data_IF_615311132131
#
_entry.id   IF_615311132131
#
_cell.length_a   1.000
_cell.length_b   1.000
_cell.length_c   1.000
_cell.angle_alpha   90.00
_cell.angle_beta   90.00
_cell.angle_gamma   90.00
#
_symmetry.space_group_name_H-M   'P 1'
#
loop_
_entity.id
_entity.type
_entity.pdbx_description
1 polymer ?
#
# COMPACT_ATOMS: atom_id res chain seq x y z
N UNK A 1 25.33 -3.93 -6.32
CA UNK A 1 24.64 -5.38 -7.00
C UNK A 1 23.34 -5.27 -5.98
N UNK A 2 23.13 -5.13 -4.32
CA UNK A 2 21.65 -5.18 -4.01
C UNK A 2 21.03 -3.97 -4.80
N UNK A 3 21.18 -2.26 -4.93
CA UNK A 3 20.83 -1.77 -5.47
C UNK A 3 20.05 -1.98 -6.74
N UNK A 4 20.59 -2.42 -7.55
CA UNK A 4 19.84 -3.00 -8.43
C UNK A 4 19.22 -4.42 -8.51
N UNK A 5 18.96 -5.00 -8.01
CA UNK A 5 18.39 -5.95 -7.56
C UNK A 5 16.94 -5.66 -6.88
N UNK A 6 17.23 -4.50 -6.12
CA UNK A 6 15.88 -4.06 -5.46
C UNK A 6 14.86 -3.25 -6.52
N UNK A 7 16.07 -2.34 -7.69
CA UNK A 7 15.37 -1.39 -8.76
C UNK A 7 14.33 -2.42 -9.50
N UNK A 8 14.78 -3.49 -10.20
CA UNK A 8 14.93 -4.33 -10.82
C UNK A 8 13.21 -5.40 -10.01
N UNK A 9 13.24 -5.51 -8.88
CA UNK A 9 12.23 -6.14 -7.97
C UNK A 9 10.98 -5.18 -8.12
N UNK A 10 11.18 -4.18 -7.60
CA UNK A 10 10.30 -3.13 -7.58
C UNK A 10 9.81 -2.73 -9.33
N UNK A 11 10.52 -2.64 -10.47
CA UNK A 11 9.77 -2.16 -11.79
C UNK A 11 8.94 -3.96 -12.22
N UNK A 12 9.83 -4.84 -11.41
CA UNK A 12 9.02 -6.42 -12.20
C UNK A 12 7.37 -6.28 -11.18
N UNK A 13 7.79 -5.55 -9.73
CA UNK A 13 6.51 -5.65 -9.32
C UNK A 13 5.60 -4.61 -9.56
N UNK A 14 5.73 -3.61 -10.05
CA UNK A 14 5.29 -2.25 -10.28
C UNK A 14 4.35 -3.13 -12.06
N UNK A 15 5.13 -3.41 -12.24
CA UNK A 15 4.49 -3.72 -13.90
C UNK A 15 3.43 -4.93 -13.87
N UNK A 16 3.40 -6.11 -12.76
CA UNK A 16 2.89 -6.93 -12.42
C UNK A 16 1.30 -6.73 -12.07
N UNK A 17 1.62 -5.71 -11.03
CA UNK A 17 0.45 -4.93 -10.15
C UNK A 17 -0.59 -4.23 -11.60
N UNK A 18 0.32 -3.29 -12.37
CA UNK A 18 -0.70 -2.78 -13.27
C UNK A 18 -0.92 -3.57 -14.71
N UNK A 19 -0.68 -4.74 -14.59
CA UNK A 19 -1.11 -6.02 -15.65
C UNK A 19 -2.14 -6.38 -14.89
N UNK A 20 -2.79 -6.29 -14.03
CA UNK A 20 -4.19 -6.85 -13.59
C UNK A 20 -5.39 -6.08 -12.99
N UNK A 21 -6.33 -6.67 -13.19
CA UNK A 21 -7.60 -5.11 -13.24
C UNK A 21 -7.22 -4.95 -11.49
N UNK A 22 -7.81 -3.54 -11.36
CA UNK A 22 -7.88 -2.94 -9.88
C UNK A 22 -8.33 -3.92 -8.40
N UNK A 23 -9.23 -3.97 -8.64
CA UNK A 23 -10.20 -5.43 -7.54
C UNK A 23 -8.53 -6.56 -7.86
N UNK A 24 -8.39 -6.85 -8.50
CA UNK A 24 -8.00 -8.31 -8.36
C UNK A 24 -6.38 -8.16 -7.88
N UNK A 25 -5.51 -6.58 -8.35
CA UNK A 25 -4.55 -6.21 -7.95
C UNK A 25 -4.63 -5.83 -6.11
N UNK A 26 -5.51 -5.35 -6.01
CA UNK A 26 -6.19 -5.50 -4.56
C UNK A 26 -5.63 -6.22 -3.77
N UNK A 27 -6.43 -7.42 -4.26
CA UNK A 27 -6.68 -8.44 -3.58
C UNK A 27 -5.75 -8.85 -3.09
N UNK A 28 -5.03 -9.09 -4.21
CA UNK A 28 -3.23 -9.83 -3.99
C UNK A 28 -2.49 -9.34 -2.96
N UNK A 29 -2.53 -7.53 -2.90
CA UNK A 29 -1.67 -7.01 -2.73
C UNK A 29 -1.33 -6.59 -1.34
N UNK A 30 -3.39 -6.61 -0.83
CA UNK A 30 -3.60 -6.34 0.35
C UNK A 30 -3.14 -7.90 1.20
N UNK A 31 -3.68 -9.00 0.60
CA UNK A 31 -3.14 -10.71 0.93
C UNK A 31 -1.93 -10.80 1.38
N UNK A 32 -0.53 -10.23 0.58
CA UNK A 32 0.62 -9.86 0.56
C UNK A 32 1.20 -9.28 1.97
N UNK A 33 0.16 -7.68 1.72
CA UNK A 33 0.71 -6.93 3.08
C UNK A 33 0.42 -7.61 4.17
N UNK A 34 -0.97 -8.16 4.63
CA UNK A 34 -1.31 -9.08 5.21
C UNK A 34 -0.70 -10.05 6.28
N UNK A 35 0.15 -10.43 5.12
CA UNK A 35 1.31 -12.24 5.76
C UNK A 35 2.21 -11.71 6.03
N UNK A 36 2.80 -10.51 5.13
CA UNK A 36 4.32 -10.16 5.43
C UNK A 36 4.33 -9.03 6.54
N UNK A 37 3.33 -8.27 6.58
CA UNK A 37 3.26 -6.72 7.61
C UNK A 37 3.49 -6.87 8.79
N UNK A 38 3.65 -7.94 9.68
CA UNK A 38 3.88 -8.54 10.98
C UNK A 38 5.68 -8.77 11.03
N UNK A 39 6.31 -9.14 10.04
CA UNK A 39 7.24 -9.51 10.02
C UNK A 39 8.19 -8.27 9.92
N UNK A 40 7.74 -7.16 9.36
CA UNK A 40 8.35 -6.06 8.93
C UNK A 40 8.85 -5.27 10.49
N UNK A 41 10.15 -4.79 10.41
CA UNK A 41 10.49 -4.18 11.91
C UNK A 41 9.58 -2.42 12.31
N UNK A 42 8.61 -2.09 11.06
CA UNK A 42 7.79 -1.04 10.81
C UNK A 42 6.52 -1.14 11.66
N UNK A 43 6.47 -3.02 11.64
CA UNK A 43 5.11 -3.34 12.09
C UNK A 43 5.15 -2.76 14.06
N UNK A 44 6.37 -3.19 14.46
CA UNK A 44 6.97 -3.50 15.94
C UNK A 44 6.80 -1.99 15.92
N UNK A 45 6.94 -0.67 15.52
CA UNK A 45 6.53 0.75 15.58
C UNK A 45 4.88 1.20 15.57
N UNK A 46 4.33 0.38 14.48
CA UNK A 46 2.90 0.85 14.94
C UNK A 46 2.64 0.56 16.46
N UNK A 47 2.63 -0.83 16.25
CA UNK A 47 2.50 -1.95 17.47
C UNK A 47 2.60 -0.59 18.82
N UNK A 48 4.15 -0.22 18.74
CA UNK A 48 4.48 0.78 20.04
C UNK A 48 3.32 2.23 20.13
N UNK A 49 3.66 2.95 19.29
CA UNK A 49 2.67 3.91 18.37
C UNK A 49 0.88 3.71 19.31
N UNK A 50 0.42 2.75 18.81
CA UNK A 50 -0.90 2.10 19.27
C UNK A 50 -0.87 2.10 20.56
N UNK A 51 -0.05 1.65 21.72
CA UNK A 51 0.32 1.17 23.08
C UNK A 51 0.50 2.55 23.40
N UNK A 52 0.97 3.70 23.21
CA UNK A 52 0.82 5.00 23.90
C UNK A 52 0.27 5.62 23.44
N UNK A 53 -0.66 5.88 22.27
CA UNK A 53 -2.01 6.67 21.83
C UNK A 53 -3.01 5.68 22.62
N UNK A 54 -3.32 4.74 22.41
CA UNK A 54 -4.53 3.59 23.27
C UNK A 54 -3.85 2.89 24.53
N UNK A 55 -3.48 3.38 25.69
CA UNK A 55 -3.24 2.75 26.79
C UNK A 55 -4.14 1.85 27.25
N UNK A 56 -5.38 2.06 27.49
CA UNK A 56 -6.53 1.95 28.00
C UNK A 56 -7.14 0.79 26.99
N UNK A 57 -6.63 0.08 25.58
CA UNK A 57 -7.28 -0.77 24.83
C UNK A 57 -6.95 -1.86 24.99
N UNK A 58 -7.80 -2.73 24.56
CA UNK A 58 -6.83 -4.10 24.58
C UNK A 58 -6.19 -4.42 23.49
N UNK A 59 -5.11 -5.13 23.86
CA UNK A 59 -4.06 -5.71 22.27
C UNK A 59 -4.52 -6.47 21.64
N UNK A 60 -5.37 -7.01 21.87
CA UNK A 60 -6.46 -7.70 20.00
C UNK A 60 -6.83 -6.53 19.61
N UNK A 61 -7.26 -5.14 19.98
CA UNK A 61 -7.95 -4.28 19.74
C UNK A 61 -6.78 -3.72 18.98
N UNK A 62 -6.13 -3.29 19.49
CA UNK A 62 -4.80 -2.47 18.95
C UNK A 62 -3.94 -3.50 17.43
N UNK A 63 -4.03 -4.57 17.59
CA UNK A 63 -4.05 -5.31 16.45
C UNK A 63 -4.50 -5.47 15.77
N UNK A 64 -5.95 -5.15 16.08
CA UNK A 64 -6.79 -5.48 14.65
C UNK A 64 -6.96 -3.84 14.25
N UNK A 65 -6.41 -2.80 14.87
CA UNK A 65 -6.54 -1.40 14.13
C UNK A 65 -5.14 -1.50 13.27
N UNK A 66 -3.96 -2.05 13.57
CA UNK A 66 -2.67 -2.12 13.30
C UNK A 66 -2.62 -3.00 11.64
N UNK A 67 -3.94 -4.42 12.00
CA UNK A 67 -3.64 -4.74 10.53
C UNK A 67 -4.68 -4.34 9.48
N UNK A 68 -5.83 -3.77 9.89
CA UNK A 68 -6.97 -2.83 9.42
C UNK A 68 -5.96 -1.57 8.35
N UNK A 69 -5.00 -1.09 8.84
CA UNK A 69 -3.94 0.31 8.84
C UNK A 69 -3.17 -0.65 7.69
N UNK A 70 -2.93 -1.35 7.71
CA UNK A 70 -1.68 -2.03 6.78
C UNK A 70 -2.71 -3.06 5.35
N UNK A 71 -3.71 -3.43 5.64
CA UNK A 71 -4.50 -3.12 4.55
C UNK A 71 -4.91 -2.18 3.82
N UNK A 72 -5.06 -0.72 4.52
CA UNK A 72 -5.51 0.47 4.10
C UNK A 72 -4.49 1.23 3.04
N UNK A 73 -3.44 1.09 3.61
CA UNK A 73 -1.95 0.94 2.94
C UNK A 73 -1.91 0.48 1.81
N UNK A 74 -2.20 -1.14 1.63
CA UNK A 74 -2.18 -1.73 0.62
C UNK A 74 -3.36 -1.13 -0.25
N UNK A 75 -3.81 -1.33 -0.18
CA UNK A 75 -5.30 -0.53 -0.54
C UNK A 75 -4.75 1.32 -1.97
N UNK A 76 -4.23 1.88 -1.04
CA UNK A 76 -3.72 3.30 -1.46
C UNK A 76 -2.34 2.97 -2.04
N UNK A 77 -1.69 1.91 -2.17
CA UNK A 77 -0.29 2.04 -2.70
C UNK A 77 -0.64 1.47 -4.15
N UNK A 78 -2.01 0.35 -4.15
CA UNK A 78 -2.38 0.02 -5.44
C UNK A 78 -3.38 0.93 -6.38
N UNK A 79 -3.96 1.76 -5.74
CA UNK A 79 -4.53 2.94 -6.16
C UNK A 79 -3.45 4.05 -6.87
N UNK A 80 -2.42 4.06 -6.01
CA UNK A 80 -1.25 4.90 -6.68
C UNK A 80 -0.86 4.28 -7.97
N UNK A 81 -0.42 2.79 -7.80
CA UNK A 81 -0.45 2.20 -9.27
C UNK A 81 -0.75 2.82 -10.38
N UNK A 82 -2.16 2.52 -10.29
CA UNK A 82 -2.81 2.47 -11.13
C UNK A 82 -3.73 4.33 -11.14
N UNK A 83 -2.66 5.11 -10.71
CA UNK A 83 -3.32 6.38 -10.82
C UNK A 83 -3.93 7.17 -12.26
N UNK A 84 -2.97 6.92 -13.30
CA UNK A 84 -3.23 6.71 -14.41
C UNK A 84 -4.95 6.49 -15.24
N UNK A 85 -5.35 5.91 -14.77
CA UNK A 85 -6.80 5.24 -14.53
C UNK A 85 -7.69 6.53 -13.96
N UNK A 86 -7.24 6.93 -12.66
CA UNK A 86 -8.34 7.91 -12.14
C UNK A 86 -8.07 9.74 -12.88
N UNK A 87 -6.86 9.80 -13.41
CA UNK A 87 -5.98 10.98 -13.77
C UNK A 87 -5.60 11.49 -14.71
N UNK A 88 -5.97 12.00 -15.70
CA UNK A 88 -6.10 11.76 -17.20
C UNK A 88 -5.34 13.25 -17.59
N UNK A 89 -3.99 13.62 -16.91
CA UNK A 89 -3.40 14.88 -16.70
C UNK A 89 -1.99 14.52 -18.19
N UNK A 90 -2.15 15.85 -19.44
CA UNK A 90 -1.71 15.49 -20.16
C UNK A 90 -0.53 16.82 -20.45
N UNK A 91 0.90 16.17 -20.01
CA UNK A 91 1.64 17.86 -19.78
C UNK A 91 1.69 19.00 -20.60
N UNK A 92 0.91 17.90 -22.38
CA UNK A 92 1.02 19.45 -23.01
C UNK A 92 -0.14 20.27 -23.06
N UNK A 93 -1.22 20.18 -22.51
CA UNK A 93 -2.09 20.06 -22.28
C UNK A 93 -3.18 20.43 -20.77
N UNK A 94 -2.49 21.24 -19.58
CA UNK A 94 -2.18 20.78 -19.01
C UNK A 94 -3.72 21.45 -18.12
N UNK A 95 -4.47 21.76 -18.85
CA UNK A 95 -5.85 22.26 -18.71
C UNK A 95 -6.85 21.20 -19.22
N UNK A 96 -6.81 20.01 -20.07
CA UNK A 96 -7.84 19.30 -20.79
C UNK A 96 -7.78 17.91 -19.44
N UNK A 97 -7.26 17.84 -18.26
CA UNK A 97 -7.30 16.63 -17.35
C UNK A 97 -8.89 16.49 -16.66
N UNK A 98 -9.62 15.68 -17.15
CA UNK A 98 -10.63 15.89 -15.82
C UNK A 98 -10.41 15.20 -14.62
N UNK A 99 -10.89 15.42 -13.74
CA UNK A 99 -10.57 14.65 -12.37
C UNK A 99 -12.41 14.28 -12.03
N UNK A 100 -12.60 12.89 -12.28
CA UNK A 100 -13.87 12.87 -11.88
C UNK A 100 -14.17 11.75 -10.41
#
# INVERSE_FOLDING_TARGET
MADLAAATFLEGATRLIRSLPKPAATALVTRLVRTFAPMLPRNRVGQENLRLAFPDMEQEQRDAILTRMWENFARAFVEFIHVDEVFDYDPANPEAGSIT
#
